data_IF_597838360616
#
_entry.id   IF_597838360616
#
_cell.length_a   1.000
_cell.length_b   1.000
_cell.length_c   1.000
_cell.angle_alpha   90.00
_cell.angle_beta   90.00
_cell.angle_gamma   90.00
#
_symmetry.space_group_name_H-M   'P 1'
#
loop_
_entity.id
_entity.type
_entity.pdbx_description
1 polymer ?
#
# COMPACT_ATOMS: atom_id res chain seq x y z
N UNK A 1 10.97 -1.10 12.06
CA UNK A 1 10.88 -2.46 12.00
C UNK A 1 10.19 -2.51 10.32
N UNK A 2 9.91 -3.44 9.97
CA UNK A 2 9.35 -3.56 8.60
C UNK A 2 7.47 -4.12 8.89
N UNK A 3 6.85 -3.50 8.17
CA UNK A 3 5.35 -3.59 8.04
C UNK A 3 4.56 -3.76 7.52
N UNK A 4 3.75 -4.19 6.79
CA UNK A 4 2.78 -4.21 5.84
C UNK A 4 1.52 -3.12 5.66
N UNK A 5 1.58 -1.94 4.26
CA UNK A 5 0.94 -1.11 4.32
C UNK A 5 0.23 -1.18 3.35
N UNK A 6 -1.23 -0.71 3.39
CA UNK A 6 -2.10 -0.57 2.09
C UNK A 6 -2.01 1.37 2.11
N UNK A 7 -1.94 1.62 0.67
CA UNK A 7 -1.60 2.48 -0.10
C UNK A 7 -3.25 2.52 -1.22
N UNK A 8 -4.06 3.36 -0.62
CA UNK A 8 -5.43 3.47 -1.59
C UNK A 8 -4.75 5.06 -2.02
N UNK A 9 -5.11 5.04 -3.62
CA UNK A 9 -4.65 6.54 -4.20
C UNK A 9 -6.09 6.71 -4.97
N UNK A 10 -6.46 8.19 -5.71
CA UNK A 10 -7.31 8.58 -6.54
C UNK A 10 -6.90 9.30 -8.11
N UNK A 11 -6.67 8.69 -8.81
CA UNK A 11 -6.00 9.15 -10.41
C UNK A 11 -7.07 9.14 -11.42
N UNK A 12 -7.66 10.26 -12.02
CA UNK A 12 -8.53 10.15 -12.68
C UNK A 12 -10.02 9.82 -12.97
N UNK A 13 -10.08 10.03 -11.18
CA UNK A 13 -11.23 9.67 -11.03
C UNK A 13 -11.84 8.16 -10.45
N UNK A 14 -10.47 7.25 -10.76
CA UNK A 14 -10.66 6.16 -10.95
C UNK A 14 -9.72 5.92 -9.31
N UNK A 15 -10.14 4.51 -8.54
CA UNK A 15 -9.49 4.21 -7.03
C UNK A 15 -8.53 3.22 -7.46
N UNK A 16 -7.24 3.59 -6.97
CA UNK A 16 -6.42 2.33 -7.16
C UNK A 16 -5.55 2.23 -6.07
N UNK A 17 -5.12 1.02 -5.97
CA UNK A 17 -4.56 0.49 -4.24
C UNK A 17 -3.41 -0.59 -5.02
N UNK A 18 -2.07 -0.40 -3.98
CA UNK A 18 -0.97 -1.07 -4.07
C UNK A 18 -0.83 -1.44 -2.78
N UNK A 19 -0.48 -2.38 -2.42
CA UNK A 19 0.48 -3.08 -1.28
C UNK A 19 1.75 -2.85 -1.20
N UNK A 20 2.65 -2.69 0.01
CA UNK A 20 4.03 -2.29 0.42
C UNK A 20 4.19 -3.38 1.42
N UNK A 21 5.69 -3.68 1.31
CA UNK A 21 6.21 -4.72 2.82
C UNK A 21 7.72 -3.37 3.03
N UNK A 22 7.58 -2.99 4.29
CA UNK A 22 8.71 -2.20 4.31
C UNK A 22 8.44 -1.13 5.60
N UNK A 23 9.76 -0.05 5.74
CA UNK A 23 9.74 0.71 6.77
C UNK A 23 8.45 2.02 6.37
N UNK A 24 7.91 2.52 7.64
CA UNK A 24 6.80 3.82 6.88
C UNK A 24 7.99 5.20 6.91
N UNK A 25 9.30 5.31 6.78
CA UNK A 25 10.00 5.97 5.81
C UNK A 25 10.26 5.89 4.32
N UNK A 26 10.86 4.22 4.24
CA UNK A 26 10.37 3.87 2.76
C UNK A 26 9.15 4.04 2.03
N UNK A 27 8.15 3.39 2.46
CA UNK A 27 6.87 4.11 2.20
C UNK A 27 6.39 5.56 1.70
N UNK A 28 6.60 6.52 3.00
CA UNK A 28 6.16 7.45 2.54
C UNK A 28 7.41 8.35 1.18
N UNK A 29 8.84 7.97 1.40
CA UNK A 29 9.56 8.53 -0.40
C UNK A 29 8.66 7.67 -0.92
N UNK A 30 8.41 6.55 -1.42
CA UNK A 30 7.39 6.42 -2.33
C UNK A 30 6.41 6.71 -2.79
N UNK A 31 5.22 6.79 -1.89
CA UNK A 31 3.95 7.60 -2.02
C UNK A 31 4.09 8.87 -2.39
N UNK A 32 4.89 9.86 -1.84
CA UNK A 32 5.24 11.32 -2.00
C UNK A 32 5.30 11.14 -3.33
N UNK A 33 5.53 10.86 -4.33
CA UNK A 33 5.64 10.60 -5.71
C UNK A 33 4.83 10.63 -6.74
N UNK A 34 3.94 10.01 -6.17
CA UNK A 34 2.54 10.12 -6.72
C UNK A 34 1.17 11.20 -6.56
N UNK A 35 1.55 11.58 -7.74
CA UNK A 35 0.64 12.68 -8.18
C UNK A 35 -0.70 12.18 -8.41
N UNK A 36 -2.11 12.53 -7.20
CA UNK A 36 -3.09 12.17 -7.01
C UNK A 36 -3.96 12.83 -6.25
N UNK A 37 -5.49 13.01 -7.05
CA UNK A 37 -6.54 14.05 -6.11
C UNK A 37 -6.65 13.59 -4.63
N UNK A 38 -6.80 12.18 -4.16
CA UNK A 38 -6.61 11.88 -2.99
C UNK A 38 -5.84 10.45 -2.78
N UNK A 39 -5.52 10.47 -1.52
CA UNK A 39 -4.86 9.54 -1.13
C UNK A 39 -4.50 9.41 0.48
N UNK A 40 -4.80 7.43 1.04
CA UNK A 40 -4.35 7.14 1.89
C UNK A 40 -3.84 6.08 2.08
N UNK A 41 -2.95 6.00 3.57
CA UNK A 41 -2.11 5.01 3.96
C UNK A 41 -2.24 4.71 5.09
N UNK A 42 -2.32 3.08 5.38
CA UNK A 42 -2.64 2.61 6.71
C UNK A 42 -2.05 1.34 6.25
N UNK A 43 -1.40 0.97 7.81
CA UNK A 43 -1.30 -0.38 8.47
C UNK A 43 -1.63 -1.48 8.56
N UNK A 44 -1.59 -2.03 7.87
CA UNK A 44 -2.51 -3.72 8.07
C UNK A 44 -1.54 -4.74 8.75
N UNK A 45 -2.10 -5.60 9.57
CA UNK A 45 -1.91 -6.75 10.09
C UNK A 45 -1.24 -7.58 9.75
N UNK A 46 -0.49 -8.52 10.15
CA UNK A 46 0.21 -9.71 9.03
C UNK A 46 -1.04 -10.39 8.62
N UNK A 47 -1.92 -11.03 8.90
CA UNK A 47 -3.02 -11.90 9.06
C UNK A 47 -3.86 -11.18 7.98
N UNK A 48 -4.31 -10.22 7.54
CA UNK A 48 -4.85 -9.32 6.81
C UNK A 48 -3.94 -9.07 5.37
N UNK A 49 -2.32 -8.80 5.40
CA UNK A 49 -1.88 -9.23 4.38
C UNK A 49 -1.84 -10.21 4.03
N UNK A 50 -1.80 -11.29 4.16
CA UNK A 50 -1.55 -13.11 4.08
C UNK A 50 -3.07 -13.20 3.24
N UNK A 51 -4.26 -12.85 3.90
CA UNK A 51 -4.84 -12.83 3.64
C UNK A 51 -5.11 -12.27 1.98
N UNK A 52 -4.72 -10.71 2.22
CA UNK A 52 -4.64 -10.30 0.26
C UNK A 52 -3.79 -10.85 -0.44
N UNK A 53 -2.51 -11.87 0.08
CA UNK A 53 -1.60 -12.24 -0.80
C UNK A 53 -2.45 -13.69 -1.65
N UNK A 54 -2.95 -14.51 -0.37
CA UNK A 54 -3.74 -16.04 -0.90
C UNK A 54 -4.95 -15.87 -1.84
N UNK A 55 -5.58 -15.32 -1.08
CA UNK A 55 -7.10 -14.98 -1.55
C UNK A 55 -7.48 -14.31 -2.23
N UNK A 56 -7.00 -13.19 -2.27
CA UNK A 56 -6.96 -11.99 -3.37
C UNK A 56 -6.12 -11.75 -4.53
N UNK A 57 -5.22 -12.79 -4.06
CA UNK A 57 -3.81 -12.54 -5.48
C UNK A 57 -3.05 -11.28 -5.37
N UNK A 58 -2.90 -10.70 -4.05
CA UNK A 58 -2.84 -9.02 -3.76
C UNK A 58 -1.06 -9.29 -4.20
N UNK A 59 -0.83 -8.11 -4.86
CA UNK A 59 1.09 -8.37 -5.17
C UNK A 59 1.57 -7.37 -3.87
N UNK A 60 2.05 -7.83 -3.34
CA UNK A 60 2.94 -6.82 -2.11
C UNK A 60 4.45 -6.04 -2.54
N UNK A 61 4.78 -4.81 -2.63
CA UNK A 61 5.87 -4.56 -3.05
C UNK A 61 7.17 -4.52 -1.70
N UNK A 62 7.80 -5.02 -2.15
CA UNK A 62 9.09 -4.67 -1.15
C UNK A 62 9.88 -3.53 -0.91
N UNK A 63 9.80 -2.97 0.03
CA UNK A 63 10.48 -1.42 0.33
C UNK A 63 11.72 -1.58 1.20
#
# INVERSE_FOLDING_TARGET
MKQYWQFDFYRDGYKRTRFFYGTEAALQRRTKKYECDRKDVRNISKTRADFLRTEKKAHFITL
#
